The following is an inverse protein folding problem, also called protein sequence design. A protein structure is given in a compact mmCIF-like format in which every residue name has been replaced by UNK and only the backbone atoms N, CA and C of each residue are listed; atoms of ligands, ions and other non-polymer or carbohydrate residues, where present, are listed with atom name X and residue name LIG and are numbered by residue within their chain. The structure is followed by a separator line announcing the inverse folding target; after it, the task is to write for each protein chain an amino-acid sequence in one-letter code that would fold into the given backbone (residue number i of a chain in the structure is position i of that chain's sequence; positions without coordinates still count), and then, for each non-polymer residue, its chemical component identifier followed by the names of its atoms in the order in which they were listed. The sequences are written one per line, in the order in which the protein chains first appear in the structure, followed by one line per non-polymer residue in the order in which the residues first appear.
data_IF_852345152347
#
_entry.id   IF_852345152347
#
_cell.length_a   1.000
_cell.length_b   1.000
_cell.length_c   1.000
_cell.angle_alpha   90.00
_cell.angle_beta   90.00
_cell.angle_gamma   90.00
#
_symmetry.space_group_name_H-M   'P 1'
#
loop_
_entity.id
_entity.type
_entity.pdbx_description
1 polymer ?
#
# COMPACT_ATOMS: atom_id res chain seq x y z
N UNK A 1 9.19 6.11 32.73
CA UNK A 1 8.21 4.90 32.96
C UNK A 1 7.11 5.07 32.53
N UNK A 2 5.96 4.50 31.95
CA UNK A 2 4.86 4.84 31.76
C UNK A 2 4.07 3.94 32.68
N UNK A 3 3.97 4.73 33.87
CA UNK A 3 2.80 3.37 34.52
C UNK A 3 1.27 3.72 33.90
N UNK A 4 0.64 3.35 33.19
CA UNK A 4 -0.27 3.46 32.50
C UNK A 4 -0.79 1.99 31.55
N UNK A 5 0.39 1.20 31.47
CA UNK A 5 -0.09 0.03 30.63
C UNK A 5 -0.77 -1.20 31.23
N UNK A 6 -2.03 -1.28 30.96
CA UNK A 6 -2.25 -1.96 31.72
C UNK A 6 -1.67 -3.29 31.38
N UNK A 7 -1.77 -4.29 32.98
CA UNK A 7 -1.09 -5.49 33.53
C UNK A 7 -1.35 -6.96 32.25
N UNK A 8 -2.28 -6.81 32.28
CA UNK A 8 -2.77 -7.78 30.62
C UNK A 8 -2.20 -7.56 29.61
N UNK A 9 -1.74 -6.20 28.90
CA UNK A 9 -0.73 -5.80 27.92
C UNK A 9 0.76 -6.30 27.66
N UNK A 10 1.51 -5.99 29.39
CA UNK A 10 2.32 -6.00 29.67
C UNK A 10 2.55 -8.02 29.39
N UNK A 11 1.55 -8.46 30.09
CA UNK A 11 1.65 -9.97 29.98
C UNK A 11 1.80 -10.67 28.54
N UNK A 12 0.74 -10.13 27.50
CA UNK A 12 0.57 -10.28 25.96
C UNK A 12 2.11 -10.40 25.29
N UNK A 13 2.77 -9.28 26.08
CA UNK A 13 3.77 -8.49 25.75
C UNK A 13 5.39 -9.65 25.86
N UNK A 14 5.18 -9.94 27.12
CA UNK A 14 5.74 -10.91 27.75
C UNK A 14 5.93 -12.48 27.09
N UNK A 15 4.84 -13.18 26.90
CA UNK A 15 4.53 -13.79 26.31
C UNK A 15 4.86 -14.31 25.21
N UNK A 16 4.42 -13.15 24.17
CA UNK A 16 4.83 -12.96 22.58
C UNK A 16 6.92 -13.20 22.22
N UNK A 17 6.95 -12.40 23.58
CA UNK A 17 8.77 -12.13 23.35
C UNK A 17 9.03 -13.57 23.81
N UNK A 18 8.73 -14.17 24.35
CA UNK A 18 8.75 -15.99 24.39
C UNK A 18 8.97 -16.42 24.08
N UNK A 19 7.72 -16.89 22.83
CA UNK A 19 7.68 -17.98 22.27
C UNK A 19 8.76 -17.01 20.84
N UNK A 20 8.57 -15.69 20.68
CA UNK A 20 9.54 -15.19 19.73
C UNK A 20 10.97 -15.98 19.82
N UNK A 21 11.14 -16.10 20.82
CA UNK A 21 12.59 -16.52 20.92
C UNK A 21 12.63 -18.23 20.96
N UNK A 22 11.54 -18.90 21.22
CA UNK A 22 11.39 -20.30 21.27
C UNK A 22 11.60 -20.54 19.99
N UNK A 23 10.87 -19.83 19.20
CA UNK A 23 10.70 -19.63 17.59
C UNK A 23 12.36 -20.21 16.80
N UNK A 24 13.45 -19.40 17.40
CA UNK A 24 14.76 -19.46 16.92
C UNK A 24 15.37 -20.86 17.67
N UNK A 25 14.85 -21.06 18.61
CA UNK A 25 15.48 -22.35 19.51
C UNK A 25 15.22 -23.24 19.23
N UNK A 26 14.28 -24.06 18.20
CA UNK A 26 13.63 -25.36 18.28
C UNK A 26 14.44 -25.93 17.28
N UNK A 27 15.33 -27.05 17.96
CA UNK A 27 16.15 -28.24 16.98
C UNK A 27 15.25 -29.11 16.40
N UNK A 28 13.86 -28.99 16.11
CA UNK A 28 12.99 -29.76 15.02
C UNK A 28 12.97 -28.85 13.77
N UNK A 29 13.48 -30.30 12.79
CA UNK A 29 13.59 -29.41 11.31
C UNK A 29 12.48 -29.42 10.54
N UNK A 30 11.31 -29.19 11.50
CA UNK A 30 9.97 -29.19 10.53
C UNK A 30 9.32 -27.34 10.89
N UNK A 31 9.53 -26.40 11.66
CA UNK A 31 9.01 -25.50 11.41
C UNK A 31 9.81 -24.65 11.66
N UNK A 32 10.15 -24.34 10.25
CA UNK A 32 10.93 -22.87 10.22
C UNK A 32 10.02 -21.44 9.79
N UNK A 33 9.54 -20.94 11.19
CA UNK A 33 8.76 -19.96 11.49
C UNK A 33 9.65 -18.90 11.04
N UNK A 34 9.23 -17.33 9.94
CA UNK A 34 9.65 -16.12 9.92
C UNK A 34 8.33 -15.14 10.25
N UNK A 35 9.24 -14.47 10.99
CA UNK A 35 7.94 -13.59 12.00
C UNK A 35 8.24 -11.62 11.46
N UNK A 36 7.62 -11.45 10.43
CA UNK A 36 7.24 -10.08 9.42
C UNK A 36 6.68 -9.24 10.47
N UNK A 37 7.17 -8.30 10.58
CA UNK A 37 6.55 -6.98 11.70
C UNK A 37 6.62 -5.80 10.58
N UNK A 38 5.87 -5.13 10.61
CA UNK A 38 5.17 -3.20 10.00
C UNK A 38 5.05 -2.13 10.92
N UNK A 39 5.04 -1.78 10.95
CA UNK A 39 4.68 -0.33 11.41
C UNK A 39 5.24 0.93 11.11
N UNK A 40 4.49 1.69 11.02
CA UNK A 40 4.45 3.36 11.17
C UNK A 40 5.33 4.29 12.43
N UNK A 41 5.39 3.77 13.25
CA UNK A 41 5.85 3.82 14.57
C UNK A 41 7.24 3.27 14.86
N UNK A 42 8.37 3.09 14.38
CA UNK A 42 9.24 2.39 14.41
C UNK A 42 9.90 2.71 15.91
N UNK A 43 9.98 3.74 16.15
CA UNK A 43 10.24 4.72 17.94
C UNK A 43 9.57 4.08 18.79
N UNK A 44 8.75 4.27 18.84
CA UNK A 44 7.56 3.14 19.80
C UNK A 44 7.92 1.67 19.99
N UNK A 45 8.81 0.87 19.26
CA UNK A 45 9.25 -0.34 19.40
C UNK A 45 10.43 -0.47 20.49
N UNK A 46 9.88 -1.08 21.61
CA UNK A 46 10.92 -0.90 22.60
C UNK A 46 12.34 -1.67 22.64
N UNK A 47 12.73 -1.57 23.67
CA UNK A 47 14.36 -2.29 23.57
C UNK A 47 14.05 -3.98 23.03
N UNK A 48 13.24 -4.54 24.02
CA UNK A 48 13.04 -5.82 23.79
C UNK A 48 12.89 -6.63 22.43
N UNK A 49 11.88 -5.69 22.11
CA UNK A 49 11.02 -5.68 20.73
C UNK A 49 12.44 -5.82 19.42
N UNK A 50 12.80 -4.40 19.79
CA UNK A 50 13.89 -4.20 18.72
C UNK A 50 14.78 -5.23 18.53
N UNK A 51 15.59 -6.21 19.75
CA UNK A 51 16.35 -7.13 19.77
C UNK A 51 16.08 -8.44 18.86
N UNK A 52 14.57 -8.55 19.07
CA UNK A 52 14.01 -10.03 18.39
C UNK A 52 14.23 -9.60 16.98
N UNK A 53 13.65 -8.50 16.27
CA UNK A 53 13.48 -7.54 15.00
C UNK A 53 14.93 -7.23 14.71
N UNK A 54 16.13 -8.17 14.24
CA UNK A 54 16.85 -7.50 13.73
C UNK A 54 17.27 -6.96 12.51
N UNK A 55 16.91 -7.44 11.46
CA UNK A 55 16.60 -7.24 9.87
C UNK A 55 15.34 -6.15 10.01
N UNK A 56 15.97 -4.68 9.82
CA UNK A 56 14.91 -3.24 9.76
C UNK A 56 14.76 -3.24 8.38
N UNK A 57 13.74 -3.13 7.33
CA UNK A 57 13.94 -2.58 6.31
C UNK A 57 12.72 -0.96 6.70
N UNK A 58 13.59 -0.05 6.05
CA UNK A 58 12.91 1.38 5.74
C UNK A 58 12.02 0.61 4.05
N UNK A 59 10.99 0.99 4.32
CA UNK A 59 10.27 1.29 2.89
C UNK A 59 9.60 3.05 2.95
N UNK A 60 10.29 2.90 1.77
CA UNK A 60 10.21 5.07 1.55
C UNK A 60 8.60 5.02 0.89
N UNK A 61 8.43 5.98 0.80
CA UNK A 61 7.55 6.25 -0.62
C UNK A 61 8.14 6.30 -2.14
N UNK A 62 7.04 5.82 -2.87
CA UNK A 62 7.53 5.61 -4.33
C UNK A 62 8.15 6.65 -5.03
N UNK A 63 9.66 6.28 -5.99
CA UNK A 63 9.90 7.16 -6.58
C UNK A 63 9.09 7.87 -7.40
N UNK A 64 9.67 8.10 -8.94
CA UNK A 64 8.53 7.91 -10.14
C UNK A 64 8.41 6.84 -11.03
N UNK A 65 9.80 6.19 -10.96
CA UNK A 65 10.03 4.60 -11.67
C UNK A 65 9.08 3.71 -10.79
N UNK A 66 8.98 3.80 -9.82
CA UNK A 66 7.72 3.10 -8.33
C UNK A 66 6.49 3.40 -8.93
N UNK A 67 5.66 4.60 -9.19
CA UNK A 67 4.46 4.96 -9.29
C UNK A 67 4.31 4.89 -10.86
N UNK A 68 5.17 4.89 -11.52
CA UNK A 68 4.78 4.66 -13.19
C UNK A 68 4.53 3.15 -12.91
N UNK A 69 5.07 2.15 -12.66
CA UNK A 69 4.70 0.61 -12.31
C UNK A 69 3.74 0.30 -11.96
N UNK A 70 3.23 0.92 -10.46
CA UNK A 70 1.81 1.17 -9.96
C UNK A 70 0.81 1.14 -10.65
N UNK A 71 0.72 2.05 -11.76
CA UNK A 71 -0.01 3.04 -12.71
C UNK A 71 -0.39 2.13 -13.40
N UNK A 72 0.97 1.22 -14.20
CA UNK A 72 1.07 0.61 -15.19
C UNK A 72 -0.10 -0.95 -15.08
N UNK A 73 0.56 -1.04 -13.44
CA UNK A 73 -0.24 -2.51 -13.25
C UNK A 73 -1.67 -2.42 -12.56
N UNK A 74 -1.56 -1.11 -12.15
CA UNK A 74 -3.38 -0.88 -11.70
C UNK A 74 -4.12 -0.80 -13.18
N UNK A 75 -3.83 -0.14 -14.26
CA UNK A 75 -4.01 -0.25 -15.45
C UNK A 75 -4.45 -1.47 -16.41
N UNK A 76 -3.64 -2.37 -15.69
CA UNK A 76 -3.56 -3.63 -16.93
C UNK A 76 -4.69 -4.19 -17.07
N UNK A 77 -5.67 -4.37 -15.82
CA UNK A 77 -7.27 -4.64 -16.21
C UNK A 77 -8.25 -4.23 -16.44
N UNK A 78 -7.80 -3.01 -16.67
CA UNK A 78 -8.36 -1.75 -17.32
C UNK A 78 -8.61 -1.44 -19.20
N UNK A 79 -9.86 -0.65 -19.40
CA UNK A 79 -9.53 -0.50 -20.67
C UNK A 79 -8.88 1.32 -20.70
N UNK A 80 -7.78 1.48 -20.98
CA UNK A 80 -7.25 2.64 -20.73
C UNK A 80 -6.51 2.85 -22.61
N UNK A 81 -6.12 4.43 -22.71
CA UNK A 81 -5.59 5.20 -24.21
C UNK A 81 -4.93 5.63 -23.59
N UNK A 82 -4.07 5.99 -22.28
CA UNK A 82 -3.45 6.49 -21.95
C UNK A 82 -1.75 5.93 -22.95
N UNK A 83 -0.91 7.08 -23.13
CA UNK A 83 0.42 6.79 -23.38
C UNK A 83 1.25 6.94 -22.43
N UNK A 84 2.60 6.19 -22.88
CA UNK A 84 3.62 6.01 -21.63
C UNK A 84 4.55 7.09 -21.29
N UNK A 85 4.44 8.23 -22.39
CA UNK A 85 4.87 9.78 -21.84
C UNK A 85 3.53 10.63 -20.85
N UNK A 86 1.82 10.20 -21.24
CA UNK A 86 1.03 10.85 -20.54
C UNK A 86 1.20 10.27 -18.88
N UNK A 87 1.46 8.61 -18.99
CA UNK A 87 1.72 8.19 -17.18
C UNK A 87 2.57 8.99 -16.89
N UNK A 88 4.03 9.11 -17.56
CA UNK A 88 5.28 9.72 -16.91
C UNK A 88 4.84 10.97 -16.21
N UNK A 89 4.04 11.74 -16.89
CA UNK A 89 3.44 13.32 -16.72
C UNK A 89 2.74 13.50 -15.07
N UNK A 90 1.55 12.07 -15.40
CA UNK A 90 0.98 12.32 -13.99
C UNK A 90 1.96 11.76 -13.03
N UNK A 91 3.28 10.79 -13.31
CA UNK A 91 4.02 10.15 -12.11
C UNK A 91 4.62 11.56 -11.45
N UNK A 92 4.89 12.38 -12.24
CA UNK A 92 6.06 13.80 -11.64
C UNK A 92 5.06 14.56 -11.42
N UNK A 93 3.51 14.64 -11.47
CA UNK A 93 2.48 15.36 -10.58
C UNK A 93 2.23 14.86 -9.45
N UNK A 94 2.94 13.37 -8.98
CA UNK A 94 2.04 12.97 -7.73
C UNK A 94 3.20 12.48 -7.22
N UNK A 95 4.26 13.18 -7.35
CA UNK A 95 5.27 13.37 -6.18
C UNK A 95 5.08 13.64 -4.50
N UNK A 96 5.56 12.61 -3.79
CA UNK A 96 5.12 12.26 -2.63
C UNK A 96 4.03 11.41 -2.51
N UNK A 97 3.13 11.20 -3.59
CA UNK A 97 1.84 10.32 -3.43
C UNK A 97 2.43 8.26 -2.48
N UNK A 98 2.20 7.97 -1.85
CA UNK A 98 1.74 6.61 -1.16
C UNK A 98 1.36 5.93 -2.31
N UNK A 99 1.41 4.19 -2.14
CA UNK A 99 1.07 3.58 -2.97
C UNK A 99 -0.50 3.55 -2.71
N UNK A 100 -1.21 4.02 -1.50
CA UNK A 100 -2.38 3.81 -1.36
C UNK A 100 -2.88 5.30 -2.17
N UNK A 101 -2.21 6.06 -2.25
CA UNK A 101 -2.45 7.48 -2.87
C UNK A 101 -2.92 7.11 -4.34
N UNK A 102 -1.64 6.46 -4.81
CA UNK A 102 -1.86 6.10 -6.41
C UNK A 102 -2.97 5.50 -6.95
N UNK A 103 -3.06 4.34 -5.93
CA UNK A 103 -4.30 3.41 -6.56
C UNK A 103 -6.00 3.95 -6.18
N UNK A 104 -5.71 4.95 -5.18
CA UNK A 104 -7.11 6.05 -4.60
C UNK A 104 -7.01 6.83 -6.48
N UNK A 105 -6.03 7.60 -7.04
CA UNK A 105 -6.06 8.28 -8.03
C UNK A 105 -6.19 7.15 -9.22
N UNK A 106 -6.28 6.30 -9.28
CA UNK A 106 -6.06 5.47 -10.39
C UNK A 106 -7.79 4.62 -10.41
N UNK A 107 -8.31 4.92 -9.61
CA UNK A 107 -9.58 4.20 -9.29
C UNK A 107 -10.54 5.67 -9.25
N UNK A 108 -10.06 6.41 -8.99
CA UNK A 108 -10.68 8.12 -9.20
C UNK A 108 -10.67 8.37 -10.73
N UNK A 109 -9.71 7.95 -11.42
CA UNK A 109 -9.88 8.01 -12.84
C UNK A 109 -10.50 7.31 -13.53
N UNK A 110 -10.89 5.79 -13.18
CA UNK A 110 -11.61 4.71 -13.63
C UNK A 110 -12.71 4.97 -13.42
N UNK A 111 -13.48 5.73 -12.71
CA UNK A 111 -14.87 6.21 -12.33
C UNK A 111 -15.02 7.49 -13.36
N UNK A 112 -14.11 8.08 -14.30
CA UNK A 112 -13.94 9.33 -14.95
C UNK A 112 -15.18 9.18 -16.38
N UNK A 113 -14.85 8.13 -16.69
CA UNK A 113 -16.07 7.61 -17.83
C UNK A 113 -17.30 7.00 -17.44
N UNK A 114 -17.77 7.31 -16.04
CA UNK A 114 -18.81 6.44 -15.34
C UNK A 114 -19.32 7.77 -15.25
N UNK A 115 -18.95 9.22 -14.53
CA UNK A 115 -19.46 10.18 -14.47
C UNK A 115 -19.88 11.51 -16.07
N UNK A 116 -20.12 11.10 -16.53
CA UNK A 116 -20.29 11.35 -18.02
C UNK A 116 -21.00 10.90 -18.70
N UNK A 117 -21.60 9.54 -18.57
CA UNK A 117 -22.88 8.87 -18.28
C UNK A 117 -23.99 9.34 -18.07
N UNK A 118 -24.59 9.72 -18.84
CA UNK A 118 -25.87 10.53 -18.36
C UNK A 118 -27.15 9.51 -17.53
N UNK A 119 -27.39 8.24 -18.29
CA UNK A 119 -28.05 7.32 -17.87
C UNK A 119 -27.50 5.52 -17.92
N UNK A 120 -27.05 5.76 -16.50
CA UNK A 120 -26.13 4.18 -16.55
C UNK A 120 -26.91 2.75 -16.57
N UNK A 121 -28.17 3.18 -16.16
CA UNK A 121 -28.93 2.01 -16.58
C UNK A 121 -29.12 1.41 -17.55
N UNK A 122 -29.35 1.98 -18.78
CA UNK A 122 -29.37 0.92 -20.14
C UNK A 122 -27.98 0.81 -20.94
N UNK A 123 -26.72 1.81 -20.08
CA UNK A 123 -25.30 1.43 -20.52
C UNK A 123 -25.30 0.25 -20.79
N UNK A 124 -24.10 -0.74 -21.66
CA UNK A 124 -23.74 -1.95 -21.73
C UNK A 124 -22.32 -1.61 -20.97
N UNK A 125 -21.61 -2.65 -20.15
CA UNK A 125 -19.99 -2.28 -19.91
C UNK A 125 -19.03 -2.11 -21.12
N UNK A 126 -19.49 -2.75 -22.05
CA UNK A 126 -18.38 -2.51 -23.28
C UNK A 126 -18.63 -1.35 -23.88
N UNK A 127 -19.70 -0.28 -24.12
CA UNK A 127 -19.54 1.13 -24.10
C UNK A 127 -19.42 1.94 -23.90
N UNK A 128 -19.32 1.79 -22.51
CA UNK A 128 -17.96 2.44 -21.82
C UNK A 128 -16.70 3.09 -22.25
N UNK A 129 -16.21 4.21 -22.45
CA UNK A 129 -15.24 4.55 -22.90
C UNK A 129 -13.91 4.18 -22.44
N UNK A 130 -12.77 4.02 -22.86
CA UNK A 130 -11.52 3.55 -21.70
C UNK A 130 -11.73 5.29 -21.30
N UNK A 131 -10.36 4.65 -20.12
CA UNK A 131 -9.76 5.88 -19.03
C UNK A 131 -8.48 6.47 -19.73
N UNK A 132 -8.45 7.71 -20.32
CA UNK A 132 -8.08 8.72 -20.58
C UNK A 132 -6.72 9.56 -19.77
N UNK A 133 -6.49 10.19 -20.13
CA UNK A 133 -5.39 11.34 -19.93
C UNK A 133 -5.75 12.53 -18.85
N UNK A 134 -7.28 12.93 -19.24
CA UNK A 134 -8.44 13.85 -18.70
C UNK A 134 -8.97 13.13 -17.49
N UNK A 135 -9.02 11.81 -17.18
CA UNK A 135 -9.63 11.31 -16.05
C UNK A 135 -8.93 11.27 -14.99
N UNK A 136 -7.48 11.56 -15.68
CA UNK A 136 -6.60 11.43 -14.15
C UNK A 136 -6.17 12.87 -14.24
N UNK A 137 -5.92 13.96 -14.93
CA UNK A 137 -6.17 14.90 -14.44
C UNK A 137 -7.21 15.31 -13.35
N UNK A 138 -8.44 15.34 -14.16
CA UNK A 138 -9.79 15.77 -13.29
C UNK A 138 -9.91 14.88 -11.60
N UNK A 139 -9.26 13.75 -11.64
CA UNK A 139 -9.01 13.22 -10.69
C UNK A 139 -8.06 13.41 -9.56
N UNK A 140 -6.64 14.44 -10.08
CA UNK A 140 -5.88 15.34 -9.30
C UNK A 140 -6.55 16.35 -8.60
N UNK A 141 -7.68 17.19 -9.36
CA UNK A 141 -7.72 17.89 -8.48
C UNK A 141 -9.65 17.69 -7.43
N UNK A 142 -9.59 16.70 -7.19
CA UNK A 142 -10.63 16.39 -6.43
C UNK A 142 -10.31 16.20 -5.12
#
# INVERSE_FOLDING_TARGET
RTDGEFEASRRIKTEFLVQFDGVKTASIEEDRILVVGATNRPQEIDEAARRRFRKRLYIPLPEEDGRYGIIKNLLKTQKYSLTDEEIRNICKRTAGYSGSDMDGLCREAALGPIRVIGDIRNIAADDVRSINYQDFLDALTQ
#
